data_IF_656408439216
#
_entry.id   IF_656408439216
#
_cell.length_a   1.000
_cell.length_b   1.000
_cell.length_c   1.000
_cell.angle_alpha   90.00
_cell.angle_beta   90.00
_cell.angle_gamma   90.00
#
_symmetry.space_group_name_H-M   'P 1'
#
loop_
_entity.id
_entity.type
_entity.pdbx_description
1 polymer ?
#
# COMPACT_ATOMS: atom_id res chain seq x y z
N UNK A 1 12.87 3.03 -11.66
CA UNK A 1 13.12 2.16 -10.38
C UNK A 1 13.64 2.89 -8.79
N UNK A 2 12.52 3.13 -7.89
CA UNK A 2 12.94 4.01 -7.16
C UNK A 2 13.12 3.22 -6.01
N UNK A 3 14.84 3.30 -5.89
CA UNK A 3 15.16 2.79 -4.86
C UNK A 3 15.49 1.01 -4.85
N UNK A 4 16.66 0.58 -4.89
CA UNK A 4 16.95 -0.85 -4.40
C UNK A 4 16.25 -1.59 -3.87
N UNK A 5 15.16 -1.10 -2.71
CA UNK A 5 14.64 -1.83 -1.91
C UNK A 5 13.72 -2.66 -1.72
N UNK A 6 12.18 -2.33 -3.26
CA UNK A 6 11.82 -3.08 -3.79
C UNK A 6 11.96 -4.33 -4.17
N UNK A 7 11.64 -5.49 -4.17
CA UNK A 7 11.85 -6.21 -4.99
C UNK A 7 9.92 -6.48 -6.00
N UNK A 8 10.70 -6.81 -7.23
CA UNK A 8 9.76 -6.39 -8.20
C UNK A 8 10.06 -6.92 -9.82
N UNK A 9 9.19 -6.81 -10.66
CA UNK A 9 8.97 -7.10 -12.28
C UNK A 9 8.56 -5.94 -12.83
N UNK A 10 9.05 -5.36 -14.39
CA UNK A 10 8.31 -4.67 -15.20
C UNK A 10 7.95 -4.95 -16.52
N UNK A 11 6.99 -5.40 -16.72
CA UNK A 11 6.15 -5.59 -17.89
C UNK A 11 5.85 -4.61 -18.90
N UNK A 12 6.35 -5.07 -20.10
CA UNK A 12 6.19 -4.00 -21.14
C UNK A 12 6.12 -4.80 -22.54
N UNK A 13 5.29 -4.14 -23.48
CA UNK A 13 4.95 -4.78 -24.99
C UNK A 13 6.53 -4.50 -25.69
N UNK A 14 8.15 -3.89 -24.89
CA UNK A 14 9.17 -3.64 -25.58
C UNK A 14 10.02 -3.57 -24.83
N UNK A 15 11.19 -3.95 -25.27
CA UNK A 15 12.40 -3.42 -24.15
C UNK A 15 13.08 -2.43 -24.64
N UNK A 16 12.73 -1.51 -25.83
CA UNK A 16 13.28 -0.72 -26.45
C UNK A 16 12.56 0.83 -26.41
N UNK A 17 12.08 1.49 -25.55
CA UNK A 17 11.41 2.55 -25.42
C UNK A 17 10.39 2.46 -25.64
N UNK A 18 9.65 2.00 -24.19
CA UNK A 18 8.46 1.56 -24.12
C UNK A 18 7.49 2.94 -24.21
N UNK A 19 6.51 2.92 -24.83
CA UNK A 19 5.31 3.85 -24.33
C UNK A 19 4.98 3.60 -23.21
N UNK A 20 4.41 2.60 -22.68
CA UNK A 20 3.82 2.49 -20.99
C UNK A 20 4.51 1.29 -20.70
N UNK A 21 4.80 1.22 -19.38
CA UNK A 21 5.23 -0.08 -18.41
C UNK A 21 4.15 -0.44 -17.42
N UNK A 22 4.38 -1.12 -16.92
CA UNK A 22 3.71 -2.06 -15.42
C UNK A 22 4.61 -2.82 -15.15
N UNK A 23 4.59 -1.75 -13.75
CA UNK A 23 5.60 -2.22 -12.67
C UNK A 23 4.61 -2.66 -11.52
N UNK A 24 5.53 -4.33 -10.94
CA UNK A 24 4.78 -5.10 -10.22
C UNK A 24 5.87 -4.56 -8.75
N UNK A 25 5.07 -4.94 -7.49
CA UNK A 25 6.00 -5.53 -6.61
C UNK A 25 5.84 -7.03 -6.05
N UNK A 26 6.60 -7.83 -5.28
CA UNK A 26 6.52 -9.14 -5.13
C UNK A 26 5.33 -9.14 -4.13
N UNK A 27 4.45 -7.49 -3.40
CA UNK A 27 3.33 -7.29 -2.32
C UNK A 27 1.87 -7.18 -3.05
N UNK A 28 1.98 -7.29 -4.90
CA UNK A 28 0.64 -7.39 -5.28
C UNK A 28 0.01 -6.18 -5.41
N UNK A 29 0.92 -4.93 -5.75
CA UNK A 29 0.95 -3.75 -6.02
C UNK A 29 1.36 -3.57 -7.47
N UNK A 30 0.72 -2.33 -7.96
CA UNK A 30 1.05 -2.65 -9.75
C UNK A 30 0.49 -0.89 -9.46
N UNK A 31 2.08 -0.32 -10.77
CA UNK A 31 2.08 1.00 -11.52
C UNK A 31 2.17 1.11 -12.30
N UNK A 32 1.41 1.43 -13.27
CA UNK A 32 1.26 1.91 -14.48
C UNK A 32 1.66 3.22 -14.86
N UNK A 33 2.76 3.04 -16.11
CA UNK A 33 3.56 4.46 -16.09
C UNK A 33 3.42 4.52 -17.35
N UNK A 34 3.26 5.97 -18.43
CA UNK A 34 3.35 6.14 -19.41
C UNK A 34 2.21 6.31 -20.23
N UNK A 35 2.05 6.30 -21.24
CA UNK A 35 1.17 6.38 -22.32
C UNK A 35 0.37 4.71 -23.10
N UNK A 36 -0.28 4.09 -22.90
CA UNK A 36 -0.42 3.23 -23.02
C UNK A 36 -1.34 2.85 -24.54
N UNK A 37 -0.40 2.63 -25.14
CA UNK A 37 -0.65 1.80 -26.62
C UNK A 37 -1.60 0.34 -26.92
N UNK A 38 -1.86 0.41 -27.96
CA UNK A 38 -2.95 -1.29 -28.45
C UNK A 38 -1.77 -1.98 -28.04
N UNK A 39 -0.97 -2.46 -28.58
CA UNK A 39 0.29 -3.75 -28.38
C UNK A 39 0.38 -3.69 -27.01
N UNK A 40 0.68 -2.73 -25.99
CA UNK A 40 0.70 -2.85 -24.37
C UNK A 40 -0.80 -3.21 -23.87
N UNK A 41 -1.78 -2.89 -24.21
CA UNK A 41 -3.30 -2.95 -24.06
C UNK A 41 -3.56 -4.73 -24.04
N UNK A 42 -3.17 -5.07 -25.12
CA UNK A 42 -2.86 -6.56 -25.61
C UNK A 42 -2.05 -7.49 -24.54
N UNK A 43 -0.94 -6.98 -24.49
CA UNK A 43 -0.23 -7.51 -23.70
C UNK A 43 -0.29 -7.15 -21.81
N UNK A 44 -1.00 -6.42 -21.77
CA UNK A 44 -1.71 -6.44 -20.51
C UNK A 44 -3.30 -6.95 -19.99
N UNK A 45 -4.03 -7.60 -21.09
CA UNK A 45 -4.94 -8.05 -20.65
C UNK A 45 -4.54 -9.82 -20.67
N UNK A 46 -3.55 -10.14 -21.69
CA UNK A 46 -2.82 -11.32 -21.34
C UNK A 46 -2.24 -11.59 -20.06
N UNK A 47 -1.71 -10.45 -19.60
CA UNK A 47 -1.14 -10.68 -17.99
C UNK A 47 -2.26 -10.81 -17.48
N UNK A 48 -3.28 -10.22 -16.94
CA UNK A 48 -4.12 -10.23 -16.09
C UNK A 48 -5.05 -11.07 -16.43
N UNK A 49 -5.10 -11.95 -17.67
CA UNK A 49 -5.72 -13.69 -17.48
C UNK A 49 -4.94 -14.50 -16.98
N UNK A 50 -3.52 -14.19 -17.44
CA UNK A 50 -2.40 -15.69 -16.41
C UNK A 50 -2.71 -15.24 -14.86
N UNK A 51 -3.12 -14.12 -14.26
CA UNK A 51 -2.81 -13.66 -12.89
C UNK A 51 -4.59 -13.37 -12.32
N UNK A 52 -5.42 -14.19 -13.29
CA UNK A 52 -7.23 -13.62 -12.12
C UNK A 52 -7.07 -14.38 -11.18
N UNK A 53 -7.50 -14.39 -10.69
CA UNK A 53 -7.77 -14.60 -9.04
C UNK A 53 -6.59 -14.43 -8.01
N UNK A 54 -5.82 -13.63 -8.65
CA UNK A 54 -4.99 -13.59 -7.41
C UNK A 54 -5.09 -11.98 -7.02
N UNK A 55 -5.31 -12.06 -5.70
CA UNK A 55 -5.21 -10.60 -5.01
C UNK A 55 -3.81 -8.94 -5.82
N UNK A 56 -4.62 -8.30 -6.56
CA UNK A 56 -3.55 -7.01 -6.86
C UNK A 56 -4.65 -6.05 -6.12
N UNK A 57 -3.47 -4.67 -6.23
CA UNK A 57 -3.98 -3.18 -6.53
C UNK A 57 -3.32 -2.82 -7.58
N UNK A 58 -3.37 -2.14 -8.42
CA UNK A 58 -3.14 -1.20 -9.90
C UNK A 58 -3.64 0.49 -9.76
N UNK A 59 -2.87 0.92 -9.57
CA UNK A 59 -2.27 2.35 -9.18
C UNK A 59 -1.97 3.16 -11.16
N UNK A 60 -2.84 3.33 -11.48
CA UNK A 60 -3.06 4.32 -12.74
C UNK A 60 -2.49 6.10 -12.22
N UNK A 61 -1.77 6.37 -12.93
CA UNK A 61 -0.98 8.55 -12.50
C UNK A 61 -2.54 9.29 -13.57
N UNK A 62 -3.10 8.56 -14.42
CA UNK A 62 -3.98 9.52 -15.14
C UNK A 62 -5.35 8.78 -15.91
N UNK A 63 -6.12 9.81 -16.08
CA UNK A 63 -7.60 8.90 -16.89
C UNK A 63 -7.23 8.54 -17.81
N UNK A 64 -6.35 8.40 -18.90
CA UNK A 64 -6.35 7.38 -19.96
C UNK A 64 -5.79 6.15 -19.87
N UNK A 65 -5.00 5.96 -18.80
CA UNK A 65 -4.66 4.98 -17.72
C UNK A 65 -5.78 4.19 -17.02
N UNK A 66 -6.94 4.84 -16.42
CA UNK A 66 -8.09 4.44 -15.80
C UNK A 66 -8.73 3.98 -16.33
N UNK A 67 -8.89 4.29 -18.19
CA UNK A 67 -10.01 4.05 -19.24
C UNK A 67 -9.29 2.50 -19.64
N UNK A 68 -8.39 2.53 -19.67
CA UNK A 68 -7.54 1.28 -19.71
C UNK A 68 -7.73 0.40 -19.18
N UNK A 69 -7.45 0.52 -18.11
CA UNK A 69 -7.40 -0.55 -16.87
C UNK A 69 -9.13 -0.81 -16.94
N UNK A 70 -9.99 -0.26 -16.80
CA UNK A 70 -11.23 -0.13 -16.76
C UNK A 70 -11.79 -1.20 -17.91
N UNK A 71 -11.32 -1.61 -18.74
CA UNK A 71 -11.31 -1.57 -20.54
C UNK A 71 -11.15 -3.32 -20.05
N UNK A 72 -10.18 -3.75 -19.19
CA UNK A 72 -9.97 -5.13 -19.79
C UNK A 72 -10.06 -5.67 -17.87
N UNK A 73 -10.71 -4.99 -17.27
CA UNK A 73 -10.91 -5.78 -15.42
C UNK A 73 -12.11 -6.09 -15.56
N UNK A 74 -11.87 -7.32 -14.64
CA UNK A 74 -13.59 -7.78 -14.58
C UNK A 74 -14.78 -7.21 -13.47
N UNK A 75 -15.91 -7.92 -13.21
CA UNK A 75 -16.78 -7.37 -12.99
C UNK A 75 -16.30 -7.50 -10.94
N UNK A 76 -15.44 -8.62 -10.88
CA UNK A 76 -14.61 -8.94 -9.38
C UNK A 76 -13.72 -8.01 -9.24
N UNK A 77 -13.61 -6.47 -9.77
CA UNK A 77 -12.66 -5.43 -9.10
C UNK A 77 -13.19 -4.26 -9.12
N UNK A 78 -12.71 -3.64 -8.05
CA UNK A 78 -13.29 -2.47 -7.22
C UNK A 78 -12.80 -1.17 -7.31
N UNK A 79 -13.02 -0.43 -8.24
CA UNK A 79 -12.51 1.20 -8.54
C UNK A 79 -12.12 1.74 -7.33
N UNK A 80 -10.95 2.18 -6.62
CA UNK A 80 -10.82 2.90 -5.47
C UNK A 80 -10.29 4.34 -5.70
N UNK A 81 -11.06 5.59 -4.91
CA UNK A 81 -10.18 6.79 -5.36
C UNK A 81 -8.84 6.77 -4.32
N UNK A 82 -7.53 7.59 -4.23
CA UNK A 82 -6.97 7.78 -3.73
C UNK A 82 -6.79 9.50 -3.30
N UNK A 83 -7.12 9.72 -1.91
CA UNK A 83 -6.11 10.94 -1.44
C UNK A 83 -4.84 10.75 -1.11
N UNK A 84 -4.22 12.16 -1.78
CA UNK A 84 -3.35 12.57 -1.49
C UNK A 84 -3.23 13.82 -0.08
N UNK A 85 -3.12 13.51 0.86
CA UNK A 85 -3.08 14.46 2.23
C UNK A 85 -2.18 15.41 2.18
N UNK A 86 -1.47 16.27 2.43
CA UNK A 86 -0.43 17.51 2.91
C UNK A 86 -0.54 17.44 4.39
N UNK A 87 0.74 16.99 4.78
CA UNK A 87 0.74 17.48 6.19
C UNK A 87 0.58 18.67 6.73
N UNK A 88 -0.06 19.00 7.39
CA UNK A 88 0.03 20.95 8.08
C UNK A 88 0.93 20.49 9.03
N UNK A 89 2.26 20.94 8.94
CA UNK A 89 3.11 20.45 10.33
C UNK A 89 2.99 21.77 11.48
N UNK A 90 2.65 23.09 10.85
CA UNK A 90 2.04 23.58 12.11
C UNK A 90 0.77 23.43 12.72
N UNK A 91 -0.07 23.10 12.13
CA UNK A 91 -1.42 23.00 12.65
C UNK A 91 -0.99 21.43 13.42
N UNK A 92 -0.83 20.24 12.83
CA UNK A 92 0.13 19.22 13.72
C UNK A 92 0.40 19.39 14.65
N UNK A 93 1.35 20.20 15.61
CA UNK A 93 2.48 20.54 16.34
C UNK A 93 1.22 21.87 17.24
N UNK A 94 0.41 22.20 17.22
CA UNK A 94 -0.30 22.97 17.89
C UNK A 94 -1.62 21.86 18.41
N UNK A 95 -1.92 20.90 17.53
CA UNK A 95 -2.97 19.83 18.36
C UNK A 95 -1.87 18.81 18.97
N UNK A 96 -0.67 18.26 18.68
CA UNK A 96 0.18 17.42 19.36
C UNK A 96 0.03 18.45 20.71
N UNK A 97 0.14 19.58 21.16
CA UNK A 97 -0.02 20.12 22.59
C UNK A 97 -1.53 20.24 23.34
N UNK A 98 -2.53 19.61 22.35
CA UNK A 98 -3.86 19.63 23.13
C UNK A 98 -4.12 18.38 23.76
N UNK A 99 -3.13 17.34 23.35
CA UNK A 99 -3.19 15.90 23.33
C UNK A 99 -2.51 15.75 24.61
N UNK A 100 -2.09 16.36 25.43
CA UNK A 100 -1.54 16.66 26.78
C UNK A 100 -2.08 16.65 27.73
N UNK A 101 -2.92 15.52 27.92
CA UNK A 101 -3.50 15.01 29.05
C UNK A 101 -2.56 14.05 29.24
N UNK A 102 -1.17 14.17 30.07
CA UNK A 102 -0.23 13.05 30.45
C UNK A 102 -1.30 12.22 31.26
N UNK A 103 -1.45 10.59 31.13
CA UNK A 103 -2.02 9.80 31.70
C UNK A 103 -3.07 8.90 31.13
N UNK A 104 -3.49 9.16 29.85
CA UNK A 104 -4.69 8.73 29.54
C UNK A 104 -4.20 7.54 28.21
N UNK A 105 -2.96 7.57 27.98
CA UNK A 105 -2.63 6.53 27.02
C UNK A 105 -0.91 6.40 27.08
N UNK A 106 -0.74 5.28 26.78
CA UNK A 106 0.34 4.61 26.58
C UNK A 106 0.84 4.27 25.70
N UNK A 107 2.18 5.32 24.67
CA UNK A 107 2.48 4.80 23.39
C UNK A 107 3.29 3.49 23.33
N UNK A 108 3.16 2.38 22.78
CA UNK A 108 4.67 1.50 22.68
C UNK A 108 4.87 0.97 21.24
N UNK A 109 6.13 0.84 20.67
CA UNK A 109 6.14 0.37 19.51
C UNK A 109 6.00 -0.71 18.91
N UNK A 110 5.34 -1.15 17.63
CA UNK A 110 4.97 -2.24 17.53
C UNK A 110 6.13 -3.74 17.80
N UNK A 111 5.66 -4.36 18.37
CA UNK A 111 6.73 -5.72 18.55
C UNK A 111 5.48 -6.93 18.08
N UNK A 112 6.16 -8.03 17.95
CA UNK A 112 5.78 -9.52 17.61
C UNK A 112 4.55 -9.68 17.88
N UNK A 113 4.75 -9.63 20.16
CA UNK A 113 3.72 -9.64 20.85
C UNK A 113 2.24 -9.18 20.92
N UNK A 114 2.46 -6.95 20.64
CA UNK A 114 1.62 -6.67 19.70
C UNK A 114 0.74 -7.32 17.95
N UNK A 115 1.35 -7.68 17.70
CA UNK A 115 1.32 -8.18 16.24
C UNK A 115 0.31 -9.52 16.64
N UNK A 116 0.87 -10.38 17.16
CA UNK A 116 -0.36 -11.57 17.53
C UNK A 116 -1.42 -11.85 18.37
N UNK A 117 -1.44 -10.33 19.15
CA UNK A 117 -2.73 -10.37 19.97
C UNK A 117 -3.58 -9.11 19.57
N UNK A 118 -3.62 -8.84 17.93
CA UNK A 118 -4.08 -7.47 17.36
C UNK A 118 -5.46 -8.51 16.64
N UNK A 119 -6.60 -7.87 16.76
CA UNK A 119 -7.80 -8.78 15.78
C UNK A 119 -7.25 -8.03 14.19
N UNK A 120 -7.21 -6.81 14.29
CA UNK A 120 -6.76 -6.19 12.95
C UNK A 120 -5.66 -6.22 12.01
N UNK A 121 -4.63 -6.07 12.70
CA UNK A 121 -3.07 -6.35 12.96
C UNK A 121 -2.43 -7.23 12.96
N UNK A 122 -2.94 -8.54 12.75
CA UNK A 122 -2.70 -9.93 13.10
C UNK A 122 -1.17 -10.53 12.17
N UNK A 123 -1.05 -11.48 12.29
CA UNK A 123 0.18 -12.40 11.31
C UNK A 123 -0.46 -12.37 9.77
N UNK A 124 -1.53 -12.62 9.49
CA UNK A 124 -2.22 -12.45 8.25
C UNK A 124 -2.17 -11.27 7.46
N UNK A 125 -2.01 -10.00 8.04
CA UNK A 125 -2.54 -8.85 7.88
C UNK A 125 -0.42 -8.41 7.29
N UNK A 126 0.59 -8.75 8.17
CA UNK A 126 1.55 -8.56 8.11
C UNK A 126 2.12 -9.57 6.79
N UNK A 127 1.78 -10.95 6.54
CA UNK A 127 2.32 -11.54 5.13
C UNK A 127 1.44 -11.37 3.96
N UNK A 128 0.45 -10.24 4.43
CA UNK A 128 -0.31 -10.36 2.88
C UNK A 128 0.40 -8.39 2.37
N UNK A 129 1.04 -7.91 3.44
CA UNK A 129 1.41 -6.20 2.81
C UNK A 129 3.10 -5.94 3.28
N UNK A 130 3.72 -7.00 3.41
CA UNK A 130 5.17 -6.73 3.95
C UNK A 130 5.98 -8.28 3.87
N UNK A 131 5.21 -9.52 3.59
CA UNK A 131 5.81 -10.56 2.67
C UNK A 131 6.31 -11.50 4.24
N UNK A 132 6.72 -10.90 5.45
CA UNK A 132 6.37 -11.54 6.34
C UNK A 132 6.50 -10.40 7.80
N UNK A 133 6.03 -10.99 9.11
CA UNK A 133 6.53 -10.54 10.24
C UNK A 133 7.84 -9.43 10.53
N UNK A 134 8.97 -10.23 10.14
CA UNK A 134 10.12 -9.90 10.35
C UNK A 134 10.49 -8.96 9.32
N UNK A 135 10.31 -8.78 8.21
CA UNK A 135 10.33 -8.11 7.39
C UNK A 135 9.96 -6.41 7.47
N UNK A 136 8.76 -6.81 7.99
CA UNK A 136 8.27 -5.61 9.18
C UNK A 136 9.00 -5.20 9.75
N UNK A 137 9.38 -5.70 10.89
CA UNK A 137 10.35 -5.59 12.14
C UNK A 137 11.67 -4.66 11.99
N UNK A 138 11.94 -5.29 10.92
CA UNK A 138 13.46 -4.45 10.38
C UNK A 138 12.96 -3.33 9.70
N UNK A 139 11.62 -2.86 8.90
CA UNK A 139 11.94 -1.79 7.85
C UNK A 139 10.81 -1.09 8.13
N UNK A 140 9.75 -1.59 9.00
CA UNK A 140 8.54 -0.84 9.02
C UNK A 140 8.75 0.15 10.14
N UNK A 141 7.87 0.97 10.80
CA UNK A 141 8.05 1.75 11.81
C UNK A 141 6.09 1.79 11.92
N UNK A 142 6.10 1.52 13.37
CA UNK A 142 4.45 1.79 13.98
C UNK A 142 4.39 1.89 15.53
N UNK A 143 3.73 2.34 16.12
CA UNK A 143 3.34 2.51 16.96
C UNK A 143 1.81 2.13 17.46
N UNK A 144 1.74 1.44 18.62
CA UNK A 144 0.11 1.44 19.49
C UNK A 144 -0.06 1.95 20.76
N UNK A 145 -1.07 2.34 20.85
CA UNK A 145 -1.35 3.52 22.15
C UNK A 145 -2.54 2.21 22.95
N UNK A 146 -2.35 2.61 24.21
CA UNK A 146 -2.99 1.69 25.49
C UNK A 146 -3.62 2.68 26.38
N UNK A 147 -4.85 2.57 26.53
CA UNK A 147 -5.33 3.20 27.91
C UNK A 147 -5.75 1.98 29.11
N UNK A 148 -5.79 2.53 30.22
CA UNK A 148 -6.04 1.78 31.61
C UNK A 148 -8.14 2.12 31.70
N UNK A 149 -8.54 3.07 31.12
CA UNK A 149 -10.10 3.29 31.03
C UNK A 149 -10.39 2.06 29.84
N UNK A 150 -10.03 2.14 28.42
CA UNK A 150 -11.19 1.02 27.72
C UNK A 150 -9.61 -0.38 27.29
N UNK A 151 -10.52 -1.04 27.85
CA UNK A 151 -9.78 -2.34 27.58
C UNK A 151 -9.32 -2.57 26.02
N UNK A 152 -8.20 -2.26 25.55
CA UNK A 152 -7.29 -2.34 24.33
C UNK A 152 -8.01 -2.17 23.11
N UNK A 153 -7.84 -0.93 22.24
CA UNK A 153 -8.30 -1.04 20.74
C UNK A 153 -7.22 -0.31 20.65
N UNK A 154 -6.34 -1.35 19.59
CA UNK A 154 -5.17 -0.71 19.11
C UNK A 154 -5.14 -0.07 17.72
N UNK A 155 -5.07 1.52 18.05
CA UNK A 155 -4.95 2.29 17.10
C UNK A 155 -4.19 2.65 16.36
N UNK A 156 -3.85 2.21 15.03
CA UNK A 156 -2.48 2.53 13.82
C UNK A 156 -2.31 3.72 13.54
N UNK A 157 -1.65 4.03 13.55
CA UNK A 157 -1.05 5.60 12.69
C UNK A 157 0.52 4.62 11.71
N UNK A 158 -0.17 4.02 10.64
CA UNK A 158 0.93 4.02 9.81
C UNK A 158 1.04 4.77 8.90
N UNK A 159 2.10 5.91 8.83
CA UNK A 159 2.52 6.31 7.27
C UNK A 159 3.10 4.98 6.37
N UNK A 160 2.64 4.89 5.74
CA UNK A 160 3.55 4.21 4.40
C UNK A 160 4.39 5.40 3.79
N UNK A 161 5.75 5.99 4.08
CA UNK A 161 5.90 6.65 2.89
C UNK A 161 6.80 6.41 2.23
N UNK A 162 6.08 6.29 0.81
CA UNK A 162 6.80 6.38 0.02
C UNK A 162 7.76 7.19 -0.68
#
# INVERSE_FOLDING_TARGET
MVERYIKGSILSNTIHNPSAVLMETDSGTYCLAGEPSNSFIDTFRAYYDENKGKRFTIFSPNKCCDDVIESIVTPDTKKMERKILKLNTKSFAEKVNTIKKPGDFKFHPISRDAITISNNFNEAYYHAHWVSIEQYLTNGICYYATNSAWKRELFLYGIVTH
#
